data_IF_087084352763
#
_entry.id   IF_087084352763
#
_cell.length_a   1.000
_cell.length_b   1.000
_cell.length_c   1.000
_cell.angle_alpha   90.00
_cell.angle_beta   90.00
_cell.angle_gamma   90.00
#
_symmetry.space_group_name_H-M   'P 1'
#
loop_
_entity.id
_entity.type
_entity.pdbx_description
1 polymer ?
#
# COMPACT_ATOMS: atom_id res chain seq x y z
N UNK A 1 52.99 -41.16 -20.47
CA UNK A 1 53.59 -40.69 -18.90
C UNK A 1 51.97 -41.14 -18.53
N UNK A 2 51.60 -41.57 -17.77
CA UNK A 2 50.96 -41.97 -17.00
C UNK A 2 51.31 -42.26 -15.99
N UNK A 3 52.51 -42.14 -15.11
CA UNK A 3 52.77 -42.14 -13.59
C UNK A 3 52.85 -41.05 -13.07
N UNK A 4 53.40 -40.09 -14.02
CA UNK A 4 53.22 -38.53 -13.23
C UNK A 4 51.56 -37.64 -12.76
N UNK A 5 50.26 -38.21 -13.36
CA UNK A 5 49.12 -38.05 -13.23
C UNK A 5 48.56 -38.90 -11.70
N UNK A 6 49.10 -39.86 -11.79
CA UNK A 6 48.89 -41.29 -10.64
C UNK A 6 49.86 -40.66 -9.70
N UNK A 7 51.09 -40.01 -9.79
CA UNK A 7 51.56 -39.22 -8.49
C UNK A 7 50.88 -38.24 -8.13
N UNK A 8 50.92 -37.44 -8.86
CA UNK A 8 49.72 -36.29 -8.76
C UNK A 8 48.03 -36.38 -7.93
N UNK A 9 48.01 -37.35 -8.54
CA UNK A 9 46.39 -37.43 -8.14
C UNK A 9 46.36 -38.80 -6.41
N UNK A 10 47.68 -39.32 -6.28
CA UNK A 10 47.71 -39.89 -4.90
C UNK A 10 48.03 -38.92 -4.15
N UNK A 11 49.06 -37.95 -4.54
CA UNK A 11 49.39 -36.72 -3.29
C UNK A 11 47.88 -35.95 -3.15
N UNK A 12 46.87 -35.95 -3.94
CA UNK A 12 45.63 -34.97 -4.15
C UNK A 12 45.08 -35.82 -2.81
N UNK A 13 45.08 -37.12 -3.19
CA UNK A 13 44.17 -38.36 -2.12
C UNK A 13 45.09 -38.15 -0.56
N UNK A 14 45.74 -37.88 -0.53
CA UNK A 14 46.78 -37.62 1.02
C UNK A 14 46.36 -36.20 1.69
N UNK A 15 46.37 -35.14 0.73
CA UNK A 15 45.91 -33.95 1.20
C UNK A 15 44.46 -33.75 1.75
N UNK A 16 43.51 -34.57 1.17
CA UNK A 16 42.03 -34.54 1.24
C UNK A 16 41.79 -35.35 2.79
N UNK A 17 42.62 -36.75 2.51
CA UNK A 17 42.67 -37.57 3.60
C UNK A 17 43.26 -36.88 5.58
N UNK A 18 44.59 -36.33 4.93
CA UNK A 18 44.76 -35.55 6.32
C UNK A 18 44.02 -34.02 6.80
N UNK A 19 43.25 -33.46 5.58
CA UNK A 19 42.12 -32.58 6.03
C UNK A 19 40.42 -33.90 6.68
N UNK A 20 40.38 -34.58 6.45
CA UNK A 20 39.05 -35.09 6.70
C UNK A 20 39.48 -35.13 8.17
N UNK A 21 41.11 -36.03 8.71
CA UNK A 21 41.50 -36.49 10.01
C UNK A 21 41.54 -35.36 10.73
N UNK A 22 41.99 -33.99 10.56
CA UNK A 22 42.15 -32.80 11.23
C UNK A 22 40.48 -32.34 11.14
N UNK A 23 39.67 -32.31 10.20
CA UNK A 23 37.92 -32.10 10.94
C UNK A 23 37.53 -33.21 11.72
N UNK A 24 37.62 -34.64 11.45
CA UNK A 24 37.05 -35.79 12.74
C UNK A 24 37.77 -35.19 14.13
N UNK A 25 39.02 -34.77 14.33
CA UNK A 25 39.74 -34.57 16.00
C UNK A 25 39.11 -33.36 15.87
N UNK A 26 38.73 -32.02 15.35
CA UNK A 26 38.45 -30.38 16.06
C UNK A 26 36.74 -31.39 16.21
N UNK A 27 36.08 -31.97 15.75
CA UNK A 27 34.88 -32.72 15.43
C UNK A 27 34.69 -33.30 17.38
N UNK A 28 35.57 -34.50 17.54
CA UNK A 28 36.00 -34.73 18.36
C UNK A 28 36.22 -33.75 19.88
N UNK A 29 36.71 -32.97 19.46
CA UNK A 29 37.21 -32.16 20.93
C UNK A 29 36.06 -31.04 21.20
N UNK A 30 35.46 -30.31 20.17
CA UNK A 30 34.08 -30.12 20.17
C UNK A 30 32.90 -30.68 21.31
N UNK A 31 32.65 -32.17 20.71
CA UNK A 31 32.08 -32.50 21.42
C UNK A 31 32.25 -33.52 23.14
N UNK A 32 33.11 -32.84 23.27
CA UNK A 32 33.52 -32.94 24.69
C UNK A 32 33.48 -31.86 25.67
N UNK A 33 33.60 -30.71 24.91
CA UNK A 33 33.12 -29.57 25.36
C UNK A 33 31.53 -29.31 25.56
N UNK A 34 30.54 -29.84 25.20
CA UNK A 34 29.13 -29.55 24.87
C UNK A 34 28.94 -30.42 26.55
N UNK A 35 29.30 -31.55 26.84
CA UNK A 35 28.62 -31.88 27.59
C UNK A 35 29.21 -31.70 29.78
N UNK A 36 29.46 -30.84 29.55
CA UNK A 36 29.74 -30.13 30.94
C UNK A 36 28.33 -28.79 31.74
N UNK A 37 27.94 -29.86 32.53
CA UNK A 37 26.96 -28.58 33.40
C UNK A 37 26.49 -27.23 33.55
N UNK A 38 28.37 -26.71 33.65
CA UNK A 38 28.64 -25.31 34.06
C UNK A 38 28.36 -24.57 32.34
N UNK A 39 28.35 -25.01 31.33
CA UNK A 39 28.16 -25.02 30.06
C UNK A 39 27.02 -24.76 29.56
N UNK A 40 25.96 -25.25 29.86
CA UNK A 40 24.69 -25.15 30.00
C UNK A 40 23.94 -24.21 30.43
N UNK A 41 24.42 -23.61 31.96
CA UNK A 41 24.33 -22.55 32.46
C UNK A 41 24.26 -21.02 32.11
N UNK A 42 25.71 -21.38 31.43
CA UNK A 42 26.16 -20.18 30.46
C UNK A 42 25.60 -20.05 29.48
N UNK A 43 25.34 -21.43 29.05
CA UNK A 43 24.67 -20.85 27.43
C UNK A 43 23.01 -20.13 27.89
N UNK A 44 22.59 -20.87 28.37
CA UNK A 44 21.09 -20.24 29.20
C UNK A 44 21.28 -18.60 29.53
N UNK A 45 22.17 -18.32 30.20
CA UNK A 45 22.67 -16.87 30.03
C UNK A 45 22.58 -16.08 28.93
N UNK A 46 23.71 -16.94 27.61
CA UNK A 46 24.17 -16.38 26.73
C UNK A 46 22.75 -16.29 25.81
N UNK A 47 21.56 -16.78 25.92
CA UNK A 47 20.45 -16.73 25.21
C UNK A 47 19.40 -15.73 26.10
N UNK A 48 19.73 -15.51 27.33
CA UNK A 48 19.32 -13.98 27.57
C UNK A 48 19.71 -12.93 27.29
N UNK A 49 20.64 -12.83 27.09
CA UNK A 49 21.69 -11.93 26.67
C UNK A 49 21.64 -11.37 25.03
N UNK A 50 21.13 -12.16 24.46
CA UNK A 50 20.86 -12.04 22.81
C UNK A 50 19.51 -11.57 22.53
N UNK A 51 18.26 -11.58 23.51
CA UNK A 51 17.74 -11.20 23.61
C UNK A 51 17.59 -9.24 23.64
N UNK A 52 18.75 -9.42 25.07
CA UNK A 52 18.66 -8.13 25.37
C UNK A 52 18.89 -7.27 24.46
N UNK A 53 20.29 -7.59 24.09
CA UNK A 53 21.31 -6.83 22.62
C UNK A 53 20.44 -6.73 21.30
N UNK A 54 19.14 -7.48 21.30
CA UNK A 54 18.72 -7.14 19.78
C UNK A 54 17.77 -6.37 20.58
N UNK A 55 17.33 -5.80 21.27
CA UNK A 55 16.06 -5.30 21.87
C UNK A 55 16.85 -4.04 22.03
N UNK A 56 17.93 -3.35 22.61
CA UNK A 56 18.78 -2.70 22.35
C UNK A 56 18.57 -1.39 21.81
N UNK A 57 18.39 0.33 22.19
CA UNK A 57 18.02 1.24 21.15
C UNK A 57 19.24 1.70 20.21
N UNK A 58 19.98 1.21 20.54
CA UNK A 58 21.28 1.29 20.07
C UNK A 58 22.32 0.19 19.52
N UNK A 59 21.56 -0.73 18.99
CA UNK A 59 21.69 -1.83 18.63
C UNK A 59 21.55 -1.55 16.74
N UNK A 60 22.82 -1.30 15.61
CA UNK A 60 22.73 -1.03 14.57
C UNK A 60 22.48 -2.48 14.08
N UNK A 61 21.60 -2.43 12.66
CA UNK A 61 21.59 -3.28 11.90
C UNK A 61 22.35 -4.48 11.22
N UNK A 62 23.73 -3.99 11.48
CA UNK A 62 24.91 -4.22 11.35
C UNK A 62 24.99 -5.92 12.40
N UNK A 63 24.75 -5.29 13.17
CA UNK A 63 25.00 -5.94 14.96
C UNK A 63 24.28 -6.91 14.53
N UNK A 64 22.82 -6.63 14.36
CA UNK A 64 21.60 -7.36 14.00
C UNK A 64 21.85 -8.94 13.49
N UNK A 65 22.25 -7.97 12.37
CA UNK A 65 22.99 -9.28 11.32
C UNK A 65 24.47 -10.17 11.84
N UNK A 66 25.16 -9.87 12.21
CA UNK A 66 26.15 -10.99 12.86
C UNK A 66 25.35 -11.67 13.48
N UNK A 67 24.49 -11.41 14.82
CA UNK A 67 23.87 -12.62 15.52
C UNK A 67 22.94 -13.32 14.46
N UNK A 68 22.22 -12.64 13.96
CA UNK A 68 21.74 -14.03 12.95
C UNK A 68 22.38 -14.66 12.53
N UNK A 69 23.94 -14.10 11.72
CA UNK A 69 24.58 -15.11 11.07
C UNK A 69 25.49 -15.73 12.21
N UNK A 70 25.95 -15.85 13.33
CA UNK A 70 26.08 -16.87 14.38
C UNK A 70 25.00 -18.24 14.59
N UNK A 71 23.95 -17.75 14.88
CA UNK A 71 22.50 -18.40 15.15
C UNK A 71 22.01 -19.33 14.05
N UNK A 72 22.48 -18.95 12.93
CA UNK A 72 21.44 -19.40 11.80
C UNK A 72 22.49 -20.06 10.85
N UNK A 73 22.40 -21.39 10.51
CA UNK A 73 23.16 -21.82 9.72
C UNK A 73 22.88 -21.89 8.31
N UNK A 74 21.25 -22.52 7.99
CA UNK A 74 20.79 -22.38 6.89
C UNK A 74 19.20 -21.78 7.24
N UNK A 75 18.29 -21.42 6.27
CA UNK A 75 17.38 -21.36 5.88
C UNK A 75 16.80 -21.91 4.32
N UNK A 76 15.71 -23.12 4.63
CA UNK A 76 15.13 -23.73 3.35
C UNK A 76 14.16 -23.27 3.17
N UNK A 77 13.82 -23.04 1.91
CA UNK A 77 12.36 -22.77 1.28
C UNK A 77 11.66 -23.08 0.62
N UNK A 78 10.76 -24.42 1.03
CA UNK A 78 9.56 -24.73 -0.28
C UNK A 78 8.40 -23.75 -0.46
N UNK A 79 7.78 -24.31 -2.02
CA UNK A 79 6.98 -23.39 -2.34
C UNK A 79 6.04 -24.22 -2.39
N UNK A 80 4.53 -24.26 -1.72
CA UNK A 80 3.40 -25.66 -1.93
C UNK A 80 2.52 -24.45 -2.13
N UNK A 81 1.88 -24.51 -3.47
CA UNK A 81 0.67 -23.86 -3.93
C UNK A 81 1.12 -22.04 -3.56
N UNK A 82 0.16 -21.58 -2.30
CA UNK A 82 0.06 -20.43 -1.64
C UNK A 82 0.61 -19.83 -0.61
N UNK A 83 1.46 -21.38 -0.28
CA UNK A 83 2.03 -21.09 1.10
C UNK A 83 3.82 -21.17 0.46
N UNK A 84 4.45 -20.38 1.82
CA UNK A 84 5.94 -20.54 1.76
C UNK A 84 6.15 -21.06 2.55
N UNK A 85 6.97 -22.35 2.57
CA UNK A 85 7.26 -23.06 4.10
C UNK A 85 8.62 -22.50 4.28
N UNK A 86 9.39 -22.38 5.62
CA UNK A 86 10.53 -22.05 5.74
C UNK A 86 11.07 -23.12 6.91
N UNK A 87 12.26 -23.69 6.72
CA UNK A 87 12.44 -24.13 7.26
C UNK A 87 14.15 -23.67 8.55
N UNK A 88 14.08 -22.95 9.34
CA UNK A 88 15.25 -22.61 9.82
C UNK A 88 16.03 -23.52 10.64
N UNK A 89 17.24 -23.88 10.02
CA UNK A 89 18.20 -24.72 10.73
C UNK A 89 19.34 -23.74 11.50
N UNK A 90 19.14 -24.43 13.04
CA UNK A 90 20.01 -23.48 13.95
C UNK A 90 21.28 -23.83 14.19
N UNK A 91 22.53 -23.43 14.16
CA UNK A 91 23.39 -24.21 14.31
C UNK A 91 24.28 -24.80 15.51
N UNK A 92 22.58 -24.87 16.07
CA UNK A 92 22.78 -25.92 17.25
C UNK A 92 22.07 -27.55 16.99
N UNK A 93 21.59 -27.86 15.48
CA UNK A 93 21.30 -28.37 15.39
C UNK A 93 19.72 -28.78 15.43
N UNK A 94 19.33 -28.00 15.93
CA UNK A 94 17.64 -27.65 16.35
C UNK A 94 16.89 -27.10 14.96
N UNK A 95 15.65 -27.42 14.65
CA UNK A 95 14.87 -26.60 13.37
C UNK A 95 13.81 -26.07 13.93
N UNK A 96 13.55 -25.12 13.18
CA UNK A 96 12.19 -24.38 13.58
C UNK A 96 11.23 -24.00 12.20
N UNK A 97 10.17 -24.71 12.08
CA UNK A 97 9.46 -24.37 10.79
C UNK A 97 8.55 -23.56 11.06
N UNK A 98 7.79 -22.66 9.88
CA UNK A 98 7.61 -21.49 9.67
C UNK A 98 6.35 -21.69 8.44
N UNK A 99 5.27 -21.06 8.09
CA UNK A 99 4.45 -21.61 7.24
C UNK A 99 4.05 -20.00 7.28
N UNK A 100 4.33 -19.17 5.78
CA UNK A 100 3.96 -18.23 5.15
C UNK A 100 2.84 -18.46 4.15
N UNK A 101 1.71 -17.28 4.39
CA UNK A 101 0.80 -17.51 3.14
C UNK A 101 1.77 -16.84 2.20
N UNK A 102 1.96 -16.93 0.70
CA UNK A 102 2.34 -16.38 -0.57
C UNK A 102 1.81 -15.04 -0.81
N UNK A 103 2.27 -14.12 -0.85
CA UNK A 103 1.60 -12.37 -1.20
C UNK A 103 1.17 -12.96 -2.58
N UNK A 104 0.04 -12.57 -3.00
CA UNK A 104 -0.53 -12.75 -4.16
C UNK A 104 0.45 -12.05 -4.85
N UNK A 105 0.18 -12.49 -6.48
CA UNK A 105 1.02 -11.76 -7.26
C UNK A 105 0.25 -10.36 -7.71
N UNK A 106 1.29 -9.59 -7.06
CA UNK A 106 0.59 -7.68 -7.24
C UNK A 106 0.17 -7.44 -5.84
N UNK A 107 0.49 -7.88 -4.96
CA UNK A 107 0.63 -7.43 -3.46
C UNK A 107 1.35 -7.01 -2.80
N UNK A 108 2.51 -6.27 -2.83
CA UNK A 108 3.79 -5.98 -2.18
C UNK A 108 2.92 -5.07 -0.74
N UNK A 109 3.76 -5.09 0.22
CA UNK A 109 3.59 -4.54 1.55
C UNK A 109 3.29 -2.89 1.16
N UNK A 110 3.51 -2.17 -0.07
CA UNK A 110 3.45 -0.78 -0.52
C UNK A 110 1.75 -0.87 -1.23
N UNK A 111 1.47 -1.62 -1.38
CA UNK A 111 0.12 -1.90 -2.36
C UNK A 111 -0.69 -0.31 -2.36
N UNK A 112 -1.23 0.30 -2.95
CA UNK A 112 -2.16 1.74 -2.95
C UNK A 112 -3.60 0.52 -2.50
N UNK A 113 -4.19 0.90 -1.75
CA UNK A 113 -5.66 0.43 -1.58
C UNK A 113 -6.42 0.55 -2.63
N UNK A 114 -7.47 -0.80 -2.77
CA UNK A 114 -7.89 -1.23 -4.09
C UNK A 114 -9.01 -0.51 -4.21
N UNK A 115 -9.66 0.43 -2.93
CA UNK A 115 -10.42 1.58 -3.04
C UNK A 115 -10.23 3.04 -3.66
N UNK A 116 -8.52 3.36 -3.84
CA UNK A 116 -7.86 4.49 -4.47
C UNK A 116 -8.06 4.31 -5.94
N UNK A 117 -7.78 2.53 -6.63
CA UNK A 117 -7.85 2.30 -7.58
C UNK A 117 -9.10 2.31 -8.56
N UNK A 118 -10.24 1.83 -7.43
CA UNK A 118 -11.64 1.70 -8.39
C UNK A 118 -12.11 3.61 -8.29
N UNK A 119 -11.58 4.40 -7.17
CA UNK A 119 -11.96 5.55 -7.12
C UNK A 119 -10.83 6.45 -8.09
N UNK A 120 -9.94 6.33 -9.05
CA UNK A 120 -8.91 6.68 -9.52
C UNK A 120 -9.89 6.42 -11.21
N UNK A 121 -10.02 4.99 -11.04
CA UNK A 121 -11.06 4.77 -12.73
C UNK A 121 -12.19 5.53 -12.75
N UNK A 122 -12.92 5.97 -11.86
CA UNK A 122 -14.18 6.43 -11.31
C UNK A 122 -13.71 7.70 -12.27
N UNK A 123 -12.61 8.61 -11.24
CA UNK A 123 -12.76 9.88 -11.34
C UNK A 123 -12.06 10.10 -13.21
N UNK A 124 -11.07 9.13 -13.39
CA UNK A 124 -9.96 9.21 -15.02
C UNK A 124 -11.46 9.68 -16.26
N UNK A 125 -12.62 8.88 -15.78
CA UNK A 125 -13.91 9.48 -16.71
C UNK A 125 -14.37 10.61 -16.51
N UNK A 126 -14.16 11.83 -15.68
CA UNK A 126 -14.71 12.97 -15.12
C UNK A 126 -13.78 13.74 -15.59
N UNK A 127 -12.26 13.79 -15.06
CA UNK A 127 -11.65 14.51 -14.55
C UNK A 127 -9.95 14.25 -14.94
N UNK A 128 -8.95 15.33 -15.65
CA UNK A 128 -7.66 14.96 -15.71
C UNK A 128 -6.66 14.45 -14.44
N UNK A 129 -5.40 14.03 -14.63
CA UNK A 129 -4.89 13.42 -13.41
C UNK A 129 -4.61 14.42 -12.68
N UNK A 130 -4.05 15.73 -13.15
CA UNK A 130 -3.99 16.81 -11.97
C UNK A 130 -5.15 16.74 -10.71
N UNK A 131 -6.08 17.15 -11.15
CA UNK A 131 -7.59 17.23 -10.69
C UNK A 131 -8.42 15.69 -9.93
N UNK A 132 -7.37 15.02 -10.49
CA UNK A 132 -7.61 13.49 -9.34
C UNK A 132 -6.81 13.44 -8.33
N UNK A 133 -5.53 13.95 -8.63
CA UNK A 133 -4.72 13.94 -7.30
C UNK A 133 -4.83 15.06 -6.29
N UNK A 134 -5.43 16.25 -6.75
CA UNK A 134 -5.95 17.05 -5.42
C UNK A 134 -7.40 16.60 -5.12
N UNK A 135 -8.25 15.58 -5.69
CA UNK A 135 -9.03 15.12 -4.92
C UNK A 135 -9.46 14.13 -4.65
N UNK A 136 -7.92 13.14 -4.10
CA UNK A 136 -7.48 11.94 -3.66
C UNK A 136 -6.52 12.53 -2.46
N UNK A 137 -5.70 13.47 -2.57
CA UNK A 137 -5.50 14.26 -1.43
C UNK A 137 -6.23 15.02 -0.29
N UNK A 138 -7.39 15.25 -0.49
CA UNK A 138 -8.56 16.02 -0.06
C UNK A 138 -9.42 15.18 0.51
N UNK A 139 -8.99 14.01 -0.06
CA UNK A 139 -9.78 12.70 0.52
C UNK A 139 -9.34 11.99 1.75
N UNK A 140 -7.73 12.11 1.95
CA UNK A 140 -6.83 11.73 2.82
C UNK A 140 -6.60 10.63 2.19
N UNK A 141 -6.39 10.49 0.93
CA UNK A 141 -5.52 9.45 0.12
C UNK A 141 -4.51 9.33 0.77
N UNK A 142 -3.44 8.34 0.70
CA UNK A 142 -2.12 8.27 0.14
C UNK A 142 -1.90 7.08 -0.33
N UNK A 143 -0.98 7.34 -1.23
CA UNK A 143 -0.14 5.63 -1.38
C UNK A 143 0.11 4.94 -0.75
N UNK A 144 0.44 4.07 -1.16
CA UNK A 144 1.30 2.36 -0.19
C UNK A 144 2.44 2.86 0.63
N UNK A 145 2.78 3.47 0.02
CA UNK A 145 4.58 4.41 1.09
C UNK A 145 3.95 5.33 1.70
N UNK A 146 2.81 5.99 1.85
CA UNK A 146 2.33 6.97 2.73
C UNK A 146 2.84 8.49 2.20
N UNK A 147 2.88 8.44 1.02
CA UNK A 147 2.95 9.90 0.36
C UNK A 147 1.70 10.42 -0.34
N UNK A 148 1.92 11.53 -0.15
CA UNK A 148 0.27 11.87 -1.53
C UNK A 148 0.65 12.16 -2.70
N UNK A 149 -0.31 12.22 -3.28
CA UNK A 149 -0.98 12.27 -4.81
C UNK A 149 -0.23 13.19 -5.59
N UNK A 150 0.36 13.06 -6.69
CA UNK A 150 0.21 14.36 -7.67
C UNK A 150 0.35 13.56 -9.13
N UNK A 151 0.22 14.44 -9.98
CA UNK A 151 -0.54 14.24 -11.32
C UNK A 151 0.77 12.87 -11.86
N UNK A 152 1.89 12.88 -11.79
CA UNK A 152 2.42 11.72 -12.01
C UNK A 152 2.25 10.39 -11.22
N UNK A 153 2.34 10.70 -10.51
CA UNK A 153 1.89 9.34 -9.58
C UNK A 153 0.80 8.63 -9.76
N UNK A 154 -0.70 9.58 -10.20
CA UNK A 154 -2.09 9.05 -10.66
C UNK A 154 -1.83 8.57 -12.09
N UNK A 155 -1.12 9.16 -13.05
CA UNK A 155 -0.44 9.15 -14.39
C UNK A 155 0.26 7.38 -14.52
N UNK A 156 0.79 7.11 -13.47
CA UNK A 156 1.60 5.84 -13.57
C UNK A 156 0.91 4.43 -13.00
N UNK A 157 -0.18 4.94 -11.62
CA UNK A 157 -1.46 4.07 -11.56
C UNK A 157 -1.89 3.83 -12.46
N UNK A 158 -2.54 4.64 -13.08
CA UNK A 158 -3.64 4.75 -14.39
C UNK A 158 -3.18 3.73 -15.19
N UNK A 159 -1.79 4.21 -15.97
CA UNK A 159 -1.13 3.05 -16.99
C UNK A 159 -0.78 1.62 -16.30
N UNK A 160 -0.52 1.60 -14.72
CA UNK A 160 -0.06 0.44 -14.66
C UNK A 160 -1.58 -0.66 -14.29
N UNK A 161 -3.20 -0.20 -14.33
CA UNK A 161 -4.13 -0.57 -14.18
C UNK A 161 -5.07 -0.78 -14.96
N UNK A 162 -4.45 -0.08 -16.17
CA UNK A 162 -5.03 0.11 -17.48
C UNK A 162 -6.34 0.98 -17.32
N UNK A 163 -6.03 1.59 -16.75
CA UNK A 163 -7.36 2.94 -16.61
C UNK A 163 -7.12 3.96 -17.60
N UNK A 164 -8.36 4.02 -18.44
CA UNK A 164 -8.07 4.83 -19.57
C UNK A 164 -7.87 6.35 -19.76
N UNK A 165 -7.70 7.55 -20.02
CA UNK A 165 -7.30 8.88 -19.99
C UNK A 165 -8.71 9.64 -19.69
N UNK A 166 -8.46 10.55 -19.06
CA UNK A 166 -9.72 11.36 -19.29
C UNK A 166 -10.15 12.00 -20.97
N UNK A 167 -10.98 11.86 -21.35
CA UNK A 167 -11.72 12.48 -22.43
C UNK A 167 -12.66 13.23 -22.87
N UNK A 168 -12.26 15.05 -23.07
CA UNK A 168 -13.35 15.53 -23.11
C UNK A 168 -14.73 15.26 -24.02
N UNK A 169 -15.63 15.99 -23.74
CA UNK A 169 -16.89 15.23 -24.14
C UNK A 169 -17.02 14.02 -23.51
N UNK A 170 -16.72 13.31 -23.23
CA UNK A 170 -17.23 11.32 -22.85
C UNK A 170 -18.48 11.98 -21.57
N UNK A 171 -18.30 12.75 -20.53
CA UNK A 171 -19.39 12.83 -19.71
C UNK A 171 -20.63 13.73 -20.36
N UNK A 172 -20.79 14.44 -21.20
CA UNK A 172 -21.74 15.14 -21.76
C UNK A 172 -22.43 14.11 -22.97
N UNK A 173 -21.38 12.88 -23.44
CA UNK A 173 -22.14 12.21 -24.11
C UNK A 173 -22.88 10.96 -23.21
N UNK A 174 -22.70 10.77 -22.05
CA UNK A 174 -23.42 10.57 -20.67
C UNK A 174 -24.61 11.01 -20.56
N UNK A 175 -24.93 12.38 -20.72
CA UNK A 175 -25.58 13.37 -20.39
C UNK A 175 -25.40 13.70 -18.32
N UNK A 176 -24.35 13.41 -18.40
CA UNK A 176 -23.48 14.02 -17.14
C UNK A 176 -23.23 15.41 -17.21
N UNK A 177 -23.82 16.15 -15.56
CA UNK A 177 -23.70 17.43 -16.20
C UNK A 177 -22.89 18.06 -14.65
N UNK A 178 -21.58 18.55 -14.75
CA UNK A 178 -21.06 19.21 -13.74
C UNK A 178 -22.48 20.30 -12.87
N UNK A 179 -21.74 20.43 -11.52
CA UNK A 179 -22.75 21.75 -10.78
C UNK A 179 -22.10 22.74 -11.35
N UNK A 180 -21.37 23.42 -12.32
CA UNK A 180 -21.37 24.58 -12.73
C UNK A 180 -22.08 24.75 -14.17
N UNK A 181 -21.75 23.50 -15.03
CA UNK A 181 -22.72 23.23 -16.14
C UNK A 181 -24.06 23.58 -15.75
N UNK A 182 -24.78 22.57 -14.88
CA UNK A 182 -26.39 22.75 -14.34
C UNK A 182 -26.97 23.39 -13.62
N UNK A 183 -25.65 24.36 -13.32
CA UNK A 183 -25.93 25.87 -12.99
C UNK A 183 -26.21 26.71 -14.31
N UNK A 184 -25.69 26.89 -15.24
CA UNK A 184 -26.03 27.83 -16.49
C UNK A 184 -27.53 26.73 -17.02
N UNK A 185 -27.60 25.65 -17.20
CA UNK A 185 -28.81 25.03 -17.77
C UNK A 185 -30.05 25.55 -16.57
N UNK A 186 -30.08 25.30 -15.25
CA UNK A 186 -31.04 25.99 -14.39
C UNK A 186 -31.40 27.32 -14.09
N UNK A 187 -30.60 28.10 -14.99
CA UNK A 187 -29.68 29.72 -14.90
C UNK A 187 -30.28 30.28 -13.17
N UNK A 188 -29.21 29.14 -12.52
CA UNK A 188 -28.92 29.58 -11.02
C UNK A 188 -27.52 29.79 -10.56
N UNK A 189 -27.17 30.41 -9.40
CA UNK A 189 -26.01 30.51 -8.88
C UNK A 189 -25.29 28.62 -8.14
N UNK A 190 -24.02 28.48 -8.87
CA UNK A 190 -23.86 27.41 -8.57
C UNK A 190 -23.80 26.91 -6.85
N UNK A 191 -24.11 27.98 -6.30
CA UNK A 191 -24.39 27.72 -4.84
C UNK A 191 -25.88 27.54 -4.21
N UNK A 192 -26.73 27.98 -5.13
CA UNK A 192 -28.27 27.61 -5.29
C UNK A 192 -28.18 26.09 -6.15
N UNK A 193 -28.12 25.43 -6.52
CA UNK A 193 -27.13 24.04 -7.14
C UNK A 193 -27.20 23.42 -6.34
N UNK A 194 -25.85 23.59 -5.33
CA UNK A 194 -25.45 23.32 -4.43
C UNK A 194 -26.09 22.81 -3.47
N UNK A 195 -26.75 24.40 -3.25
CA UNK A 195 -28.48 23.65 -2.05
C UNK A 195 -29.44 23.17 -2.44
N UNK A 196 -29.95 23.07 -3.61
CA UNK A 196 -30.93 22.26 -3.93
C UNK A 196 -30.47 20.59 -4.06
N UNK A 197 -29.19 19.76 -4.36
CA UNK A 197 -28.87 18.63 -4.15
C UNK A 197 -28.75 18.96 -2.22
N UNK A 198 -28.02 19.82 -1.75
CA UNK A 198 -28.24 19.64 -0.25
C UNK A 198 -29.51 19.43 0.60
N UNK A 199 -30.39 20.08 -0.01
CA UNK A 199 -31.87 19.83 0.64
C UNK A 199 -32.74 18.50 0.32
N UNK A 200 -31.56 17.86 -0.82
CA UNK A 200 -32.44 16.44 -1.55
C UNK A 200 -33.15 16.82 -2.67
N UNK A 201 -33.36 18.13 -3.35
CA UNK A 201 -34.42 18.47 -4.21
C UNK A 201 -34.29 18.01 -5.34
N UNK A 202 -32.55 17.81 -5.86
CA UNK A 202 -32.14 17.90 -7.01
C UNK A 202 -31.13 16.19 -6.62
N UNK A 203 -31.03 15.00 -7.45
CA UNK A 203 -30.47 14.23 -7.32
C UNK A 203 -29.14 14.50 -8.06
N UNK A 204 -28.15 14.04 -7.14
CA UNK A 204 -26.76 14.41 -7.78
C UNK A 204 -26.01 13.31 -6.90
N UNK A 205 -25.09 12.99 -7.93
CA UNK A 205 -24.13 11.53 -7.41
C UNK A 205 -22.15 12.59 -7.10
N UNK A 206 -21.70 12.22 -5.91
CA UNK A 206 -20.24 12.90 -5.84
C UNK A 206 -19.60 11.74 -5.24
N UNK A 207 -18.38 10.93 -5.93
CA UNK A 207 -17.94 9.72 -5.63
C UNK A 207 -16.74 10.02 -4.56
N UNK A 208 -16.10 11.44 -4.25
CA UNK A 208 -15.48 11.01 -2.61
C UNK A 208 -15.75 12.53 -2.52
N UNK A 209 -15.31 12.82 -1.55
CA UNK A 209 -15.47 14.39 -0.70
C UNK A 209 -14.84 15.81 -1.69
N UNK A 210 -14.73 16.71 -2.06
CA UNK A 210 -14.30 17.14 -3.22
C UNK A 210 -13.93 17.17 -4.63
N UNK A 211 -14.32 15.86 -4.57
CA UNK A 211 -14.67 15.35 -6.19
C UNK A 211 -15.85 16.21 -7.36
N UNK A 212 -16.14 16.12 -7.88
CA UNK A 212 -17.42 17.24 -8.88
C UNK A 212 -18.38 16.45 -8.52
N UNK A 213 -19.42 16.91 -8.64
CA UNK A 213 -20.64 16.34 -8.54
C UNK A 213 -21.28 16.31 -9.53
N UNK A 214 -22.03 15.29 -9.99
CA UNK A 214 -22.32 14.84 -11.24
C UNK A 214 -24.15 14.69 -11.14
N UNK A 215 -24.66 15.52 -12.00
CA UNK A 215 -26.10 15.34 -11.95
C UNK A 215 -26.19 15.10 -13.45
N UNK A 216 -27.51 14.41 -13.33
CA UNK A 216 -28.10 13.70 -14.79
C UNK A 216 -28.88 14.97 -15.43
N UNK A 217 -28.60 14.61 -17.05
CA UNK A 217 -29.30 15.95 -17.18
C UNK A 217 -30.85 15.93 -17.38
N UNK A 218 -31.61 14.32 -17.28
CA UNK A 218 -32.74 14.33 -17.22
C UNK A 218 -33.23 14.62 -15.70
N UNK A 219 -32.36 14.66 -14.90
CA UNK A 219 -32.88 15.31 -13.26
C UNK A 219 -32.96 16.57 -13.81
N UNK A 220 -32.53 17.33 -14.19
CA UNK A 220 -32.71 18.53 -14.04
C UNK A 220 -34.20 19.23 -14.84
N UNK A 221 -34.74 18.06 -16.07
CA UNK A 221 -36.17 18.10 -16.72
C UNK A 221 -37.34 17.90 -15.57
N UNK A 222 -37.24 17.53 -14.32
CA UNK A 222 -38.27 16.76 -13.61
C UNK A 222 -38.65 18.11 -12.82
N UNK A 223 -40.54 18.20 -12.65
CA UNK A 223 -40.78 19.01 -12.47
C UNK A 223 -41.25 19.74 -11.09
N UNK A 224 -40.59 19.05 -10.38
CA UNK A 224 -40.05 19.41 -9.01
C UNK A 224 -38.70 20.40 -8.93
N UNK A 225 -37.83 19.92 -9.58
CA UNK A 225 -36.47 20.46 -9.65
C UNK A 225 -36.50 21.87 -10.36
N UNK A 226 -37.93 22.00 -11.40
CA UNK A 226 -38.06 23.08 -12.17
C UNK A 226 -38.34 24.12 -11.26
N UNK A 227 -39.17 23.73 -10.18
CA UNK A 227 -39.88 24.24 -9.27
C UNK A 227 -39.59 24.90 -8.62
N UNK A 228 -38.52 24.09 -7.86
CA UNK A 228 -37.59 24.33 -6.59
C UNK A 228 -36.46 25.36 -7.41
N UNK A 229 -36.24 25.43 -8.81
CA UNK A 229 -35.53 26.45 -9.14
C UNK A 229 -36.25 27.78 -8.83
N UNK A 230 -37.40 27.93 -9.85
CA UNK A 230 -38.12 28.83 -10.34
C UNK A 230 -38.08 29.58 -8.64
N UNK A 231 -38.62 28.91 -7.52
CA UNK A 231 -38.71 29.35 -5.94
C UNK A 231 -37.58 30.54 -5.64
N UNK A 232 -36.52 29.72 -6.05
CA UNK A 232 -34.87 30.41 -5.70
C UNK A 232 -35.01 31.22 -6.58
N UNK A 233 -35.14 32.29 -7.98
CA UNK A 233 -35.13 33.03 -9.15
C UNK A 233 -36.06 34.10 -8.43
N UNK A 234 -36.83 33.90 -7.99
CA UNK A 234 -38.09 34.48 -7.24
C UNK A 234 -37.39 35.67 -5.97
N UNK A 235 -37.61 37.00 -6.01
CA UNK A 235 -37.06 37.88 -4.87
C UNK A 235 -37.46 36.85 -3.93
N UNK A 236 -36.64 37.14 -2.89
CA UNK A 236 -36.56 36.86 -1.36
C UNK A 236 -37.52 37.55 -0.67
N UNK A 237 -38.83 37.06 -0.06
CA UNK A 237 -39.36 37.95 0.67
C UNK A 237 -38.36 38.36 1.57
N UNK A 238 -38.64 40.16 2.25
CA UNK A 238 -38.02 40.36 2.97
C UNK A 238 -37.81 39.78 4.19
N UNK A 239 -37.11 40.09 4.83
CA UNK A 239 -36.92 39.22 6.21
C UNK A 239 -37.98 40.22 7.08
N UNK A 240 -38.47 38.80 7.44
CA UNK A 240 -40.42 39.51 9.08
C UNK A 240 -39.17 39.83 9.89
N UNK A 241 -38.17 40.18 10.60
CA UNK A 241 -37.07 40.93 11.23
C UNK A 241 -37.78 42.86 11.23
N UNK A 242 -38.52 43.41 11.99
CA UNK A 242 -38.51 44.23 12.44
C UNK A 242 -37.58 45.43 11.88
N UNK A 243 -36.16 45.04 12.81
CA UNK A 243 -35.06 45.47 13.03
C UNK A 243 -34.00 45.40 12.02
N UNK A 244 -34.29 45.21 10.84
CA UNK A 244 -33.49 45.12 9.67
C UNK A 244 -33.58 46.10 9.09
N UNK A 245 -32.57 47.38 8.86
CA UNK A 245 -32.30 48.22 8.53
C UNK A 245 -32.14 48.03 6.78
N UNK A 246 -32.89 48.03 6.22
CA UNK A 246 -32.79 48.31 4.72
C UNK A 246 -31.59 49.71 4.13
N UNK A 247 -30.99 48.83 3.38
CA UNK A 247 -29.63 50.03 2.64
C UNK A 247 -30.22 50.70 1.48
N UNK A 248 -30.85 51.72 2.23
CA UNK A 248 -31.37 52.59 0.14
C UNK A 248 -29.68 52.87 -0.68
N UNK A 249 -30.48 52.13 -1.63
CA UNK A 249 -29.14 53.12 -2.95
C UNK A 249 -29.26 54.21 -3.22
#
# INVERSE_FOLDING_TARGET
MAGELEARWNARLGDVAALEDQIKLHDATAASHSACADNRAQLMSLGADIERAWGCPGTTPATKKQIIRTLVEEIVVSVDGETIELIIHWQGGAHSALAVRKNRCGQHRWKTDNDVVDLTRALARLMPDKLIAAALNRAGKVTGRGNGWTQSRVCTLRNYHQIVVYREGERQERGELTLDEAAEVLALSPSSVRRLIQEGRLPAGQFCKGAPWIIKIDDLGRQEVIEAANQRRGPRPPSENPDQKTLAL
#
